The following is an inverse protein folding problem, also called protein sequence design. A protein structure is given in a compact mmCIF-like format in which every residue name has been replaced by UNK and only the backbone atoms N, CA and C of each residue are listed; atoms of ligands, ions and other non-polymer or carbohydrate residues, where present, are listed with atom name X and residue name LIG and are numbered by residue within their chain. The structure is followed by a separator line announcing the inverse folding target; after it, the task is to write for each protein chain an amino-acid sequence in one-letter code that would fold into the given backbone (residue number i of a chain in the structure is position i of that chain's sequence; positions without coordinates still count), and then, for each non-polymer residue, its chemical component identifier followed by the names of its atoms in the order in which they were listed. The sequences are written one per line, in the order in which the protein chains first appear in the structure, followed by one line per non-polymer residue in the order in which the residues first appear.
data_IF_630559790798
#
_entry.id   IF_630559790798
#
_cell.length_a   1.000
_cell.length_b   1.000
_cell.length_c   1.000
_cell.angle_alpha   90.00
_cell.angle_beta   90.00
_cell.angle_gamma   90.00
#
_symmetry.space_group_name_H-M   'P 1'
#
loop_
_entity.id
_entity.type
_entity.pdbx_description
1 polymer ?
#
# COMPACT_ATOMS: atom_id res chain seq x y z
N UNK A 1 -31.03 17.45 6.38
CA UNK A 1 -29.73 17.36 6.12
C UNK A 1 -29.40 16.50 6.02
N UNK A 2 -27.96 17.04 4.68
CA UNK A 2 -27.26 16.58 3.51
C UNK A 2 -26.47 15.74 4.25
N UNK A 3 -26.41 14.13 4.55
CA UNK A 3 -25.48 13.32 4.81
C UNK A 3 -24.68 13.16 4.45
N UNK A 4 -24.07 13.88 3.23
CA UNK A 4 -22.92 13.29 2.73
C UNK A 4 -21.63 14.55 2.85
N UNK A 5 -20.84 13.88 2.79
CA UNK A 5 -19.46 14.73 3.51
C UNK A 5 -19.01 15.68 2.24
N UNK A 6 -19.17 15.50 1.08
CA UNK A 6 -19.11 16.47 0.05
C UNK A 6 -19.74 18.01 0.29
N UNK A 7 -20.76 17.89 0.98
CA UNK A 7 -21.25 19.23 1.25
C UNK A 7 -20.61 20.13 2.23
N UNK A 8 -19.48 19.36 2.51
CA UNK A 8 -18.40 20.30 4.01
C UNK A 8 -17.14 20.77 2.95
N UNK A 9 -16.91 21.82 2.67
CA UNK A 9 -16.24 22.28 1.91
C UNK A 9 -14.57 22.27 1.90
N UNK A 10 -14.62 22.70 3.69
CA UNK A 10 -13.15 22.33 4.19
C UNK A 10 -12.81 20.60 4.07
N UNK A 11 -13.53 19.68 3.91
CA UNK A 11 -13.14 18.46 3.89
C UNK A 11 -12.81 18.50 2.14
N UNK A 12 -14.12 18.78 1.59
CA UNK A 12 -13.27 18.84 -0.32
C UNK A 12 -12.46 19.41 -0.63
N UNK A 13 -11.86 20.50 -0.30
CA UNK A 13 -10.54 20.82 -0.40
C UNK A 13 -9.38 20.23 0.06
N UNK A 14 -9.87 19.54 1.35
CA UNK A 14 -8.73 18.34 1.86
C UNK A 14 -8.61 16.99 0.44
N UNK A 15 -9.61 16.84 0.16
CA UNK A 15 -10.08 15.37 -0.54
C UNK A 15 -9.07 15.76 -1.70
N UNK A 16 -9.75 16.92 -2.05
CA UNK A 16 -8.29 16.82 -3.40
C UNK A 16 -7.35 17.07 -3.36
N UNK A 17 -6.56 18.03 -2.35
CA UNK A 17 -4.96 17.92 -2.21
C UNK A 17 -4.85 16.57 -1.36
N UNK A 18 -5.75 15.90 -0.53
CA UNK A 18 -5.05 14.37 -0.74
C UNK A 18 -4.90 13.49 -1.55
N UNK A 19 -6.27 13.71 -2.78
CA UNK A 19 -5.58 12.53 -3.04
C UNK A 19 -4.86 13.04 -4.89
N UNK A 20 -4.45 14.15 -4.81
CA UNK A 20 -3.43 15.17 -5.33
C UNK A 20 -2.15 13.64 -5.25
N UNK A 21 -1.98 14.57 -3.82
CA UNK A 21 -0.98 13.75 -3.04
C UNK A 21 -0.71 12.33 -3.17
N UNK A 22 -1.91 11.05 -2.98
CA UNK A 22 -2.09 10.20 -3.00
C UNK A 22 -1.51 9.36 -4.48
N UNK A 23 -1.72 9.72 -5.22
CA UNK A 23 -1.21 9.62 -6.71
C UNK A 23 -0.01 9.88 -7.24
N UNK A 24 0.47 10.93 -6.52
CA UNK A 24 2.07 10.73 -6.30
C UNK A 24 3.01 10.37 -5.52
N UNK A 25 1.92 9.50 -4.30
CA UNK A 25 2.53 8.49 -3.90
C UNK A 25 2.85 7.08 -4.67
N UNK A 26 1.74 7.12 -4.99
CA UNK A 26 1.46 5.44 -6.25
C UNK A 26 2.77 5.51 -7.12
N UNK A 27 2.46 7.15 -7.84
CA UNK A 27 3.67 6.94 -9.14
C UNK A 27 4.98 6.80 -8.42
N UNK A 28 5.77 7.31 -7.44
CA UNK A 28 6.71 7.46 -6.88
C UNK A 28 7.37 5.89 -6.63
N UNK A 29 6.11 4.91 -5.80
CA UNK A 29 6.20 3.72 -5.65
C UNK A 29 6.81 2.97 -6.54
N UNK A 30 6.54 3.03 -7.69
CA UNK A 30 6.35 2.47 -9.01
C UNK A 30 7.89 2.98 -9.98
N UNK A 31 8.17 4.15 -9.77
CA UNK A 31 9.38 4.85 -10.05
C UNK A 31 10.89 4.65 -9.48
N UNK A 32 10.17 4.09 -8.00
CA UNK A 32 11.25 4.34 -6.88
C UNK A 32 11.84 2.18 -6.94
N UNK A 33 10.69 1.38 -7.88
CA UNK A 33 11.44 0.11 -7.81
C UNK A 33 11.45 0.01 -9.20
N UNK A 34 11.56 0.25 -10.28
CA UNK A 34 12.16 0.46 -12.05
C UNK A 34 13.53 1.02 -11.24
N UNK A 35 13.80 2.56 -10.44
CA UNK A 35 14.95 2.96 -10.32
C UNK A 35 16.19 2.59 -9.87
N UNK A 36 16.04 1.17 -8.67
CA UNK A 36 17.11 0.11 -7.80
C UNK A 36 17.20 -0.36 -8.99
N UNK A 37 15.96 -1.36 -9.77
CA UNK A 37 16.62 -2.29 -11.27
C UNK A 37 17.83 -1.46 -11.67
N UNK A 38 17.22 -0.27 -12.64
CA UNK A 38 18.21 0.24 -13.26
C UNK A 38 19.58 0.77 -12.90
N UNK A 39 19.64 0.81 -11.90
CA UNK A 39 20.85 1.54 -10.74
C UNK A 39 21.81 -0.38 -10.51
N UNK A 40 20.53 -0.75 -10.53
CA UNK A 40 21.80 -2.32 -9.56
C UNK A 40 21.27 -3.33 -10.53
N UNK A 41 20.87 -3.99 -11.67
CA UNK A 41 20.51 -4.65 -12.27
C UNK A 41 20.18 -6.11 -11.51
N UNK A 42 19.68 -6.16 -10.32
CA UNK A 42 19.52 -6.99 -9.10
C UNK A 42 18.66 -6.95 -8.72
N UNK A 43 17.91 -8.13 -8.61
CA UNK A 43 16.89 -8.54 -7.62
C UNK A 43 16.69 -8.22 -6.43
N UNK A 44 17.56 -8.37 -5.73
CA UNK A 44 18.11 -7.91 -4.12
C UNK A 44 17.81 -6.83 -3.86
N UNK A 45 18.32 -6.07 -4.57
CA UNK A 45 18.47 -4.20 -4.65
C UNK A 45 16.81 -4.09 -4.46
N UNK A 46 16.12 -4.20 -5.32
CA UNK A 46 14.89 -4.28 -5.67
C UNK A 46 13.71 -4.59 -4.62
N UNK A 47 14.16 -5.80 -3.97
CA UNK A 47 13.77 -6.20 -2.10
C UNK A 47 13.85 -5.37 -1.49
N UNK A 48 15.40 -4.86 -1.32
CA UNK A 48 15.90 -3.60 -0.23
C UNK A 48 15.23 -2.75 -0.32
N UNK A 49 15.17 -2.03 -1.31
CA UNK A 49 14.48 -0.68 -1.68
C UNK A 49 12.42 -1.05 -1.50
N UNK A 50 12.28 -2.10 -1.65
CA UNK A 50 10.83 -2.63 -1.58
C UNK A 50 10.74 -2.86 -0.10
N UNK A 51 11.65 -3.35 1.31
CA UNK A 51 11.96 -3.02 2.01
C UNK A 51 11.74 -2.34 2.71
N UNK A 52 12.31 -1.01 2.09
CA UNK A 52 12.62 0.23 2.84
C UNK A 52 11.69 1.13 2.84
N UNK A 53 10.98 1.17 1.89
CA UNK A 53 9.53 1.76 1.81
C UNK A 53 8.41 1.15 2.98
N UNK A 54 8.11 -0.06 2.84
CA UNK A 54 7.23 -0.58 3.68
C UNK A 54 7.26 -1.00 5.37
N UNK A 55 8.84 -1.66 5.63
CA UNK A 55 9.18 -1.62 7.00
C UNK A 55 9.29 -0.75 8.15
N UNK A 56 9.58 0.20 7.68
CA UNK A 56 9.19 2.05 8.48
C UNK A 56 8.01 1.96 9.32
N UNK A 57 6.87 1.77 8.50
CA UNK A 57 5.90 1.92 8.54
C UNK A 57 5.10 1.14 9.75
N UNK A 58 5.85 -0.25 9.63
CA UNK A 58 5.28 -1.30 10.57
C UNK A 58 5.84 -0.88 11.92
N UNK A 59 7.17 -0.48 11.65
CA UNK A 59 8.22 -0.43 12.97
C UNK A 59 7.85 0.61 13.67
N UNK A 60 7.52 1.72 13.15
CA UNK A 60 7.27 3.06 13.40
C UNK A 60 5.88 3.43 14.21
N UNK A 61 5.18 2.71 12.63
CA UNK A 61 3.49 3.36 12.74
C UNK A 61 3.53 3.41 14.18
N UNK A 62 3.04 2.38 15.31
CA UNK A 62 2.31 2.48 16.38
C UNK A 62 3.28 3.51 17.75
N UNK A 63 4.29 4.43 17.36
CA UNK A 63 5.07 5.49 18.08
C UNK A 63 4.59 6.98 17.18
N UNK A 64 4.19 6.82 16.36
CA UNK A 64 3.37 7.76 15.56
C UNK A 64 2.38 8.37 14.85
N UNK A 65 1.98 7.29 16.01
CA UNK A 65 -0.02 7.07 16.40
C UNK A 65 -0.05 7.80 17.48
N UNK A 66 1.14 7.11 18.78
CA UNK A 66 0.80 8.22 19.92
C UNK A 66 1.46 9.60 19.83
N UNK A 67 2.31 9.97 18.81
CA UNK A 67 2.85 11.53 18.51
C UNK A 67 1.84 12.04 17.62
N UNK A 68 0.71 11.25 16.97
CA UNK A 68 -0.26 11.98 16.12
C UNK A 68 -1.46 12.34 16.91
N UNK A 69 -1.46 12.13 18.30
CA UNK A 69 -2.78 12.10 19.38
C UNK A 69 -2.53 13.59 19.87
N UNK A 70 -1.04 13.47 20.20
CA UNK A 70 -0.27 14.53 20.97
C UNK A 70 0.05 15.84 20.37
N UNK A 71 0.39 15.61 19.31
CA UNK A 71 0.92 16.91 18.47
C UNK A 71 -0.15 17.42 17.68
N UNK A 72 0.02 18.98 17.21
CA UNK A 72 -1.34 19.68 16.73
C UNK A 72 -1.12 19.30 15.62
N UNK A 73 -2.16 18.12 14.79
CA UNK A 73 -2.67 17.67 13.60
C UNK A 73 -1.82 18.49 12.39
N UNK A 74 -2.38 19.79 12.59
CA UNK A 74 -2.05 20.97 11.30
C UNK A 74 -0.55 20.95 11.27
N UNK A 75 0.23 21.06 12.32
CA UNK A 75 1.46 21.17 12.30
C UNK A 75 2.32 20.10 11.83
N UNK A 76 2.00 18.84 12.47
CA UNK A 76 2.74 17.68 12.19
C UNK A 76 2.25 17.14 10.63
N UNK A 77 1.30 17.56 9.98
CA UNK A 77 0.77 17.40 8.48
C UNK A 77 1.66 17.89 7.91
N UNK A 78 1.93 19.36 8.35
CA UNK A 78 2.35 20.36 7.35
C UNK A 78 4.34 20.16 7.52
N UNK A 79 4.86 19.72 8.45
CA UNK A 79 6.08 19.10 9.24
C UNK A 79 6.65 18.04 8.08
N UNK A 80 5.67 17.12 7.66
CA UNK A 80 5.74 15.60 7.29
C UNK A 80 5.41 16.10 5.69
N UNK A 81 4.62 16.80 5.01
CA UNK A 81 4.93 16.91 3.75
C UNK A 81 5.79 18.09 2.90
N UNK A 82 6.25 18.98 4.12
CA UNK A 82 7.01 19.82 3.89
C UNK A 82 9.04 19.15 3.65
N UNK A 83 8.94 18.17 4.57
CA UNK A 83 9.65 17.01 4.37
C UNK A 83 9.82 16.17 3.11
N UNK A 84 8.67 15.68 2.69
CA UNK A 84 8.58 14.87 2.09
C UNK A 84 8.77 15.79 0.56
N UNK A 85 8.42 16.75 0.33
CA UNK A 85 8.29 17.78 -0.97
C UNK A 85 10.43 18.02 -0.93
N UNK A 86 11.01 17.83 0.05
CA UNK A 86 12.29 18.28 0.08
C UNK A 86 13.51 17.22 -0.52
N UNK A 87 12.95 15.70 0.78
CA UNK A 87 13.19 14.57 -0.22
C UNK A 87 12.90 14.27 -1.29
N UNK A 88 11.77 13.95 -1.70
CA UNK A 88 11.29 13.58 -3.17
C UNK A 88 11.88 15.00 -4.36
N UNK A 89 11.73 16.21 -3.91
CA UNK A 89 12.53 16.93 -5.02
C UNK A 89 14.10 16.76 -5.47
N UNK A 90 14.82 16.56 -3.61
CA UNK A 90 16.56 15.86 -3.64
C UNK A 90 16.30 15.26 -4.35
N UNK A 91 15.85 14.03 -4.08
CA UNK A 91 15.76 12.40 -5.52
C UNK A 91 15.69 12.62 -7.05
N UNK A 92 14.74 13.34 -7.01
CA UNK A 92 14.57 14.05 -8.36
C UNK A 92 15.33 14.62 -9.12
N UNK A 93 16.25 15.74 -8.32
CA UNK A 93 16.82 16.46 -8.90
C UNK A 93 18.54 15.28 -9.08
N UNK A 94 18.71 15.18 -7.93
CA UNK A 94 20.08 13.98 -7.92
C UNK A 94 19.65 12.78 -9.12
N UNK A 95 18.68 12.60 -9.05
CA UNK A 95 18.18 11.23 -10.38
C UNK A 95 18.63 11.86 -12.09
N UNK A 96 17.88 13.09 -12.39
CA UNK A 96 18.30 13.90 -12.90
C UNK A 96 19.56 14.06 -13.44
N UNK A 97 20.34 14.84 -12.60
CA UNK A 97 21.72 14.80 -12.80
C UNK A 97 22.61 13.19 -12.80
N UNK A 98 22.11 12.24 -12.49
CA UNK A 98 22.65 10.88 -12.73
C UNK A 98 23.93 10.74 -11.40
N UNK A 99 23.40 11.05 -10.75
CA UNK A 99 24.17 11.01 -9.55
C UNK A 99 23.80 9.86 -8.31
N UNK A 100 22.64 9.28 -8.55
CA UNK A 100 22.25 8.56 -7.53
C UNK A 100 22.53 7.17 -7.55
N UNK A 101 23.67 6.85 -6.54
CA UNK A 101 24.04 5.78 -6.44
C UNK A 101 22.64 4.74 -5.87
N UNK A 102 22.58 3.21 -5.54
CA UNK A 102 22.05 2.66 -4.97
C UNK A 102 21.60 2.16 -3.76
N UNK A 103 22.50 3.07 -2.81
CA UNK A 103 22.81 3.15 -1.39
C UNK A 103 21.87 4.83 -0.49
N UNK A 104 22.23 5.77 -1.88
CA UNK A 104 21.69 6.88 -1.69
C UNK A 104 20.08 6.74 -2.28
N UNK A 105 19.91 5.96 -3.24
CA UNK A 105 18.39 5.53 -3.18
C UNK A 105 17.68 4.71 -2.44
N UNK A 106 18.45 3.85 -1.64
CA UNK A 106 17.90 3.76 -0.27
C UNK A 106 17.89 4.13 0.46
N UNK A 107 18.68 4.54 0.82
CA UNK A 107 18.45 5.65 2.11
C UNK A 107 17.35 6.86 2.20
N UNK A 108 17.35 7.41 0.81
CA UNK A 108 16.10 8.45 0.93
C UNK A 108 15.24 7.57 0.75
N UNK A 109 14.74 6.33 0.03
CA UNK A 109 13.78 5.59 -0.01
C UNK A 109 13.06 5.25 1.76
N UNK A 110 14.38 4.69 2.23
CA UNK A 110 14.04 4.62 3.98
C UNK A 110 13.08 5.96 4.67
N UNK A 111 14.25 7.24 4.19
CA UNK A 111 13.24 8.27 4.99
C UNK A 111 12.19 8.25 4.86
N UNK A 112 11.94 8.46 3.18
CA UNK A 112 10.29 8.62 2.56
C UNK A 112 9.45 8.03 3.00
N UNK A 113 9.95 6.21 3.82
CA UNK A 113 9.60 5.29 4.23
C UNK A 113 9.06 5.53 5.40
N UNK A 114 9.90 6.20 6.49
CA UNK A 114 9.47 6.15 7.43
C UNK A 114 8.44 7.83 7.92
N UNK A 115 8.41 8.87 6.76
CA UNK A 115 7.55 9.94 6.66
C UNK A 115 6.34 9.61 6.09
N UNK A 116 5.96 8.27 5.67
CA UNK A 116 4.93 7.84 5.04
C UNK A 116 4.48 6.76 6.28
N UNK A 117 5.00 6.43 7.07
CA UNK A 117 4.47 5.71 8.53
C UNK A 117 3.93 6.98 9.04
N UNK A 118 4.48 7.81 9.35
CA UNK A 118 3.62 9.01 9.98
C UNK A 118 2.93 9.97 9.94
N UNK A 119 2.70 9.47 8.38
CA UNK A 119 1.39 10.17 7.82
C UNK A 119 0.38 9.72 8.29
N UNK A 120 0.20 8.22 7.92
CA UNK A 120 -0.98 7.69 7.78
C UNK A 120 -2.04 8.02 9.21
N UNK A 121 -1.60 7.77 10.50
CA UNK A 121 -1.86 8.39 11.61
C UNK A 121 -2.72 9.47 11.69
N UNK A 122 -1.20 10.81 11.03
CA UNK A 122 -2.11 12.27 10.79
C UNK A 122 -3.23 12.12 9.62
N UNK A 123 -2.92 11.75 8.72
CA UNK A 123 -4.38 11.78 7.87
C UNK A 123 -5.74 11.17 8.49
N UNK A 124 -5.53 10.00 9.33
CA UNK A 124 -7.01 9.62 9.70
C UNK A 124 -7.14 10.37 10.83
N UNK A 125 -6.40 10.96 11.51
CA UNK A 125 -7.13 12.33 12.60
C UNK A 125 -7.32 13.40 11.89
N UNK A 126 -7.02 13.83 10.96
CA UNK A 126 -7.50 15.42 10.20
C UNK A 126 -9.02 14.94 9.76
N UNK A 127 -9.22 13.81 9.08
CA UNK A 127 -10.96 13.97 8.91
C UNK A 127 -11.77 13.71 9.28
N UNK A 128 -11.78 13.04 10.80
CA UNK A 128 -13.10 13.78 11.91
C UNK A 128 -13.22 15.13 11.94
N UNK A 129 -11.96 15.70 11.94
CA UNK A 129 -12.15 17.21 12.16
C UNK A 129 -12.23 18.05 11.06
N UNK A 130 -13.04 17.75 9.95
CA UNK A 130 -13.49 18.59 8.87
C UNK A 130 -15.03 18.16 9.11
N UNK A 131 -15.53 17.26 8.89
CA UNK A 131 -17.14 16.77 9.12
C UNK A 131 -17.37 16.94 10.47
N UNK A 132 -19.19 17.35 10.66
CA UNK A 132 -20.61 16.72 11.28
C UNK A 132 -19.84 15.11 11.76
N UNK A 133 -20.61 14.62 12.79
CA UNK A 133 -20.71 13.31 13.33
C UNK A 133 -21.46 12.37 12.38
N UNK A 134 -22.66 13.07 11.61
CA UNK A 134 -23.43 12.48 10.49
C UNK A 134 -22.89 12.23 9.33
N UNK A 135 -21.70 13.04 9.26
CA UNK A 135 -21.05 12.61 7.94
C UNK A 135 -19.55 12.32 8.04
N UNK A 136 -19.35 11.47 9.08
CA UNK A 136 -17.98 10.80 9.50
C UNK A 136 -18.54 9.48 8.48
N UNK A 137 -19.03 9.39 8.89
CA UNK A 137 -19.24 7.88 7.62
C UNK A 137 -18.77 7.85 6.47
N UNK A 138 -19.74 9.20 5.82
CA UNK A 138 -19.19 9.03 4.55
C UNK A 138 -17.94 10.19 4.07
N UNK A 139 -17.66 10.73 5.08
CA UNK A 139 -16.52 10.91 4.53
C UNK A 139 -15.35 10.13 4.63
N UNK A 140 -14.98 8.83 6.19
CA UNK A 140 -13.96 7.51 5.94
C UNK A 140 -14.48 7.28 4.63
N UNK A 141 -15.61 6.68 4.11
CA UNK A 141 -16.07 5.70 2.91
C UNK A 141 -15.30 6.57 1.35
N UNK A 142 -15.35 7.86 1.36
CA UNK A 142 -14.59 8.71 0.16
C UNK A 142 -13.47 8.65 0.14
N UNK A 143 -12.95 8.99 1.39
CA UNK A 143 -11.41 8.52 1.65
C UNK A 143 -10.54 7.47 1.28
N UNK A 144 -11.15 6.18 1.71
CA UNK A 144 -11.24 4.89 1.22
C UNK A 144 -11.34 4.99 0.10
N UNK A 145 -12.22 5.22 -0.70
CA UNK A 145 -11.83 4.87 -2.24
C UNK A 145 -11.16 6.04 -2.70
N UNK A 146 -10.53 7.26 -2.70
CA UNK A 146 -9.84 8.36 -3.04
C UNK A 146 -8.45 7.20 -2.76
N UNK A 147 -8.15 6.52 -1.60
CA UNK A 147 -6.86 6.06 -1.73
C UNK A 147 -6.77 4.69 -2.65
N UNK A 148 -7.84 3.61 -2.50
CA UNK A 148 -8.17 3.17 -3.45
C UNK A 148 -7.62 3.55 -5.00
N UNK A 149 -8.74 4.13 -5.50
CA UNK A 149 -8.48 4.90 -7.05
C UNK A 149 -7.09 5.42 -6.94
N UNK A 150 -6.75 5.66 -6.17
CA UNK A 150 -5.22 6.68 -6.50
C UNK A 150 -3.95 5.34 -6.73
N UNK A 151 -4.29 4.29 -5.60
CA UNK A 151 -3.51 3.03 -5.46
C UNK A 151 -3.45 2.31 -7.01
N UNK A 152 -4.49 2.17 -7.96
CA UNK A 152 -4.65 1.77 -9.28
C UNK A 152 -4.11 2.58 -10.27
N UNK A 153 -4.87 3.73 -10.45
CA UNK A 153 -4.03 4.80 -11.32
C UNK A 153 -3.12 5.27 -11.21
N UNK A 154 -2.52 5.34 -10.16
CA UNK A 154 -0.66 6.22 -9.84
C UNK A 154 0.00 5.24 -10.45
N UNK A 155 0.01 3.67 -10.53
CA UNK A 155 0.85 2.77 -11.22
C UNK A 155 0.60 2.85 -12.48
N UNK A 156 -0.38 3.29 -13.09
CA UNK A 156 -0.90 3.30 -14.84
C UNK A 156 0.30 4.74 -15.35
N UNK A 157 -0.22 5.94 -14.72
CA UNK A 157 0.17 6.62 -14.85
C UNK A 157 2.05 7.44 -14.68
N UNK A 158 2.51 6.46 -13.54
CA UNK A 158 3.98 6.05 -13.18
C UNK A 158 4.45 5.60 -14.86
N UNK A 159 4.06 4.68 -14.96
CA UNK A 159 4.14 3.92 -16.20
C UNK A 159 4.55 4.79 -17.61
N UNK A 160 3.43 5.32 -17.81
CA UNK A 160 3.47 6.49 -18.73
C UNK A 160 4.84 7.43 -18.76
N UNK A 161 4.84 7.83 -17.48
CA UNK A 161 5.88 8.91 -16.98
C UNK A 161 6.80 8.18 -16.95
N UNK A 162 7.35 7.41 -17.00
CA UNK A 162 8.49 6.64 -16.75
C UNK A 162 9.11 6.66 -17.86
N UNK A 163 7.92 5.65 -19.18
CA UNK A 163 8.50 5.71 -20.19
C UNK A 163 8.97 7.19 -21.50
N UNK A 164 7.73 7.91 -20.88
CA UNK A 164 8.16 9.30 -21.70
C UNK A 164 9.38 10.32 -21.14
N UNK A 165 8.98 10.36 -19.99
CA UNK A 165 9.78 11.72 -19.09
C UNK A 165 10.89 11.03 -17.92
N UNK A 166 11.34 9.63 -18.13
CA UNK A 166 12.54 9.35 -16.94
C UNK A 166 11.80 9.11 -15.58
N UNK A 167 12.63 8.79 -15.16
CA UNK A 167 12.33 8.34 -13.46
C UNK A 167 12.40 9.84 -12.77
N UNK A 168 13.24 10.41 -12.77
CA UNK A 168 13.81 12.40 -11.99
C UNK A 168 12.26 12.55 -12.61
N UNK A 169 11.96 12.54 -13.54
CA UNK A 169 10.11 13.38 -13.67
C UNK A 169 8.78 12.75 -12.32
N UNK A 170 9.03 11.47 -12.29
CA UNK A 170 8.05 10.53 -11.35
C UNK A 170 8.42 10.99 -10.25
N UNK A 171 10.14 11.45 -9.69
CA UNK A 171 10.26 11.86 -8.75
C UNK A 171 9.51 13.50 -8.07
N UNK A 172 9.75 14.02 -8.78
CA UNK A 172 9.50 15.12 -9.25
C UNK A 172 8.29 15.94 -9.38
N UNK A 173 7.26 15.30 -9.79
CA UNK A 173 5.84 15.39 -9.86
C UNK A 173 5.33 14.82 -8.62
N UNK A 174 6.09 13.33 -7.59
CA UNK A 174 5.88 13.22 -6.32
C UNK A 174 5.69 14.28 -5.04
N UNK A 175 7.16 14.62 -5.60
CA UNK A 175 7.79 15.70 -4.62
C UNK A 175 6.30 17.32 -4.67
N UNK A 176 5.86 17.67 -6.13
CA UNK A 176 5.21 18.76 -6.08
C UNK A 176 3.71 18.52 -5.75
N UNK A 177 3.40 17.17 -5.74
CA UNK A 177 1.86 16.66 -5.25
C UNK A 177 1.89 16.83 -3.91
N UNK A 178 2.92 16.64 -3.05
CA UNK A 178 2.65 17.13 -1.70
C UNK A 178 2.84 18.95 -1.06
N UNK A 179 2.74 19.67 -2.14
CA UNK A 179 2.23 20.90 -2.17
C UNK A 179 0.89 20.83 -1.96
N UNK A 180 0.00 20.20 -2.82
CA UNK A 180 -1.63 19.95 -2.77
C UNK A 180 -2.13 19.77 -1.08
N UNK A 181 -1.38 18.94 -0.72
CA UNK A 181 -2.06 18.89 0.39
C UNK A 181 -1.38 20.03 1.35
N UNK A 182 -0.75 20.32 1.81
CA UNK A 182 0.54 21.60 1.97
C UNK A 182 -0.66 22.71 2.24
N UNK A 183 -1.13 23.04 0.71
CA UNK A 183 -2.02 23.92 0.76
C UNK A 183 -3.24 24.14 1.28
N UNK A 184 -3.72 22.69 1.14
CA UNK A 184 -5.21 22.34 1.44
C UNK A 184 -4.81 22.33 3.63
N UNK A 185 -3.89 22.00 3.73
CA UNK A 185 -3.95 22.34 5.53
C UNK A 185 -3.61 23.33 5.98
N UNK A 186 -3.20 24.29 4.87
CA UNK A 186 -3.15 25.92 4.92
C UNK A 186 -4.43 26.69 5.07
N UNK A 187 -5.51 26.05 3.97
CA UNK A 187 -6.69 26.82 3.76
C UNK A 187 -8.13 26.65 4.67
N UNK A 188 -7.74 24.74 5.22
CA UNK A 188 -8.97 24.18 6.05
C UNK A 188 -8.86 24.79 7.45
N UNK A 189 -10.03 24.56 7.90
CA UNK A 189 -10.13 24.67 9.39
C UNK A 189 -10.59 23.56 10.18
N UNK A 190 -9.66 23.05 10.97
CA UNK A 190 -10.00 22.06 11.79
C UNK A 190 -11.15 22.52 13.18
N UNK A 191 -12.32 21.81 13.26
CA UNK A 191 -12.72 22.00 13.98
C UNK A 191 -11.81 21.13 15.19
N UNK A 192 -12.53 22.31 16.38
CA UNK A 192 -11.87 21.23 17.62
C UNK A 192 -12.91 20.57 18.31
N UNK A 193 -12.86 19.37 17.59
CA UNK A 193 -13.83 18.32 18.09
C UNK A 193 -13.19 18.26 19.34
N UNK A 194 -14.20 17.84 20.43
CA UNK A 194 -14.11 17.74 21.66
C UNK A 194 -12.92 16.49 21.98
N UNK A 195 -12.00 17.27 23.10
CA UNK A 195 -10.58 16.65 23.45
C UNK A 195 -11.04 15.50 23.85
N UNK A 196 -10.31 14.58 22.67
CA UNK A 196 -10.15 13.35 23.08
C UNK A 196 -9.09 13.17 24.10
N UNK A 197 -9.85 12.88 25.66
CA UNK A 197 -9.01 12.70 26.16
C UNK A 197 -7.88 11.91 26.18
N UNK A 198 -6.36 12.07 26.67
CA UNK A 198 -5.12 11.60 26.19
C UNK A 198 -5.56 9.85 26.56
N UNK A 199 -5.47 9.45 25.55
CA UNK A 199 -5.38 7.39 26.11
C UNK A 199 -4.50 7.86 26.67
N UNK A 200 -4.49 7.19 28.11
CA UNK A 200 -3.36 6.85 29.01
C UNK A 200 -2.68 5.39 28.69
N UNK A 201 -3.67 4.89 27.66
CA UNK A 201 -2.68 3.57 27.44
C UNK A 201 -1.45 3.28 27.06
N UNK A 202 -0.81 2.57 27.24
CA UNK A 202 0.98 2.65 26.61
C UNK A 202 0.46 1.61 25.26
N UNK A 203 0.88 2.09 24.00
CA UNK A 203 0.67 1.52 22.92
C UNK A 203 1.07 -0.02 22.73
N UNK A 204 2.09 -0.16 23.53
CA UNK A 204 2.57 -1.86 23.77
C UNK A 204 1.24 -2.46 24.40
N UNK A 205 1.03 -1.86 25.59
CA UNK A 205 -0.67 -2.55 25.78
C UNK A 205 -1.66 -2.74 24.72
N UNK A 206 -2.12 -1.97 24.29
CA UNK A 206 -3.03 -1.63 23.06
C UNK A 206 -2.64 -2.40 22.18
N UNK A 207 -1.47 -2.68 21.76
CA UNK A 207 -1.15 -3.71 20.56
C UNK A 207 -1.05 -5.53 21.53
N UNK A 208 -0.61 -5.31 22.88
CA UNK A 208 -0.77 -6.96 23.12
C UNK A 208 -2.60 -7.21 23.66
N UNK A 209 -3.59 -6.02 23.85
CA UNK A 209 -4.30 -6.50 23.88
C UNK A 209 -4.94 -7.14 22.82
N UNK A 210 -4.86 -5.94 21.65
CA UNK A 210 -5.43 -6.37 19.98
C UNK A 210 -4.65 -8.11 19.73
N UNK A 211 -3.49 -8.26 19.96
CA UNK A 211 -3.27 -9.73 19.77
C UNK A 211 -3.44 -11.08 20.60
N UNK A 212 -4.20 -10.58 21.96
CA UNK A 212 -4.62 -11.41 22.76
C UNK A 212 -6.19 -11.56 22.28
N UNK A 213 -6.70 -10.56 22.12
CA UNK A 213 -7.98 -10.59 21.23
C UNK A 213 -8.41 -11.37 19.85
N UNK A 214 -7.21 -11.27 18.98
CA UNK A 214 -7.11 -12.11 17.92
C UNK A 214 -7.13 -12.95 17.78
N UNK A 215 -5.78 -14.24 18.96
CA UNK A 215 -5.95 -15.08 19.22
C UNK A 215 -6.94 -16.12 19.67
N UNK A 216 -7.95 -15.41 20.30
CA UNK A 216 -9.54 -15.78 21.04
C UNK A 216 -9.96 -15.65 19.82
N UNK A 217 -10.13 -15.17 19.22
CA UNK A 217 -11.21 -15.30 17.56
C UNK A 217 -10.70 -15.67 16.51
N UNK A 218 -10.64 -17.17 16.29
CA UNK A 218 -10.67 -17.91 15.53
C UNK A 218 -11.02 -17.48 13.77
N UNK A 219 -12.36 -16.85 13.73
CA UNK A 219 -12.48 -15.96 12.48
C UNK A 219 -11.33 -14.75 12.05
N UNK A 220 -11.12 -14.18 12.90
CA UNK A 220 -10.40 -12.72 12.69
C UNK A 220 -9.04 -13.33 12.71
N UNK A 221 -8.38 -14.54 13.11
CA UNK A 221 -7.26 -14.65 13.16
C UNK A 221 -6.44 -15.64 11.71
N UNK A 222 -7.84 -16.36 11.65
CA UNK A 222 -7.94 -17.07 9.98
C UNK A 222 -7.88 -15.75 8.81
N UNK A 223 -8.56 -14.93 8.81
CA UNK A 223 -7.98 -13.67 8.03
C UNK A 223 -6.81 -13.02 7.84
N UNK A 224 -6.59 -12.79 8.89
CA UNK A 224 -5.40 -12.41 9.65
C UNK A 224 -3.74 -13.14 9.24
N UNK A 225 -3.89 -14.67 8.82
CA UNK A 225 -2.51 -15.51 8.71
C UNK A 225 -3.54 -15.54 6.85
N UNK A 226 -4.66 -15.84 6.30
CA UNK A 226 -4.75 -15.21 5.00
C UNK A 226 -4.03 -14.27 4.07
N UNK A 227 -4.40 -13.31 5.11
CA UNK A 227 -3.36 -12.17 4.33
C UNK A 227 -1.79 -11.83 4.56
N UNK A 228 -1.62 -12.40 5.99
CA UNK A 228 0.06 -12.47 5.74
C UNK A 228 0.44 -13.44 4.71
N UNK A 229 0.03 -14.60 4.98
CA UNK A 229 0.54 -15.53 3.45
C UNK A 229 0.30 -14.71 1.67
N UNK A 230 -0.43 -13.99 1.68
CA UNK A 230 -0.83 -13.34 0.85
C UNK A 230 0.10 -11.89 0.43
N UNK A 231 -0.16 -11.37 1.05
CA UNK A 231 1.45 -10.32 1.39
C UNK A 231 2.79 -10.91 1.41
N UNK A 232 2.83 -11.89 1.83
CA UNK A 232 4.21 -12.65 2.06
C UNK A 232 4.74 -13.13 0.29
N UNK A 233 3.71 -14.12 0.08
CA UNK A 233 4.02 -14.94 -1.19
C UNK A 233 3.61 -14.09 -2.68
N UNK A 234 2.52 -13.47 -1.93
CA UNK A 234 1.69 -13.22 -3.45
C UNK A 234 1.79 -11.62 -3.63
N UNK A 235 2.03 -10.85 -2.82
CA UNK A 235 2.65 -9.43 -3.27
C UNK A 235 4.21 -8.84 -3.51
N UNK A 236 4.71 -9.74 -2.44
CA UNK A 236 5.98 -9.69 -2.65
C UNK A 236 6.89 -9.83 -3.63
N UNK A 237 6.05 -11.22 -4.31
CA UNK A 237 6.39 -11.41 -6.37
C UNK A 237 6.59 -10.09 -6.98
N UNK A 238 4.92 -9.54 -6.62
CA UNK A 238 4.37 -8.63 -7.38
C UNK A 238 5.86 -7.29 -7.04
N UNK A 239 6.32 -7.37 -6.26
CA UNK A 239 7.27 -6.05 -6.19
C UNK A 239 8.62 -6.41 -7.15
N UNK A 240 8.80 -7.20 -7.61
CA UNK A 240 9.64 -7.94 -9.14
C UNK A 240 9.28 -7.68 -10.23
N UNK A 241 8.07 -6.82 -10.54
CA UNK A 241 7.52 -6.16 -12.04
C UNK A 241 8.76 -5.87 -12.77
N UNK A 242 9.37 -4.77 -12.08
CA UNK A 242 10.71 -3.90 -12.91
C UNK A 242 11.71 -5.04 -13.76
N UNK A 243 12.29 -6.30 -12.96
CA UNK A 243 13.14 -7.12 -13.41
C UNK A 243 12.46 -7.96 -14.43
N UNK A 244 11.28 -8.24 -13.98
CA UNK A 244 10.09 -9.32 -15.25
C UNK A 244 10.31 -8.24 -16.49
N UNK A 245 9.78 -7.15 -16.17
CA UNK A 245 9.50 -5.75 -17.57
C UNK A 245 10.74 -5.28 -18.20
N UNK A 246 12.13 -5.98 -17.99
CA UNK A 246 13.31 -5.88 -18.41
C UNK A 246 14.05 -6.83 -19.04
N UNK A 247 14.29 -7.70 -17.89
CA UNK A 247 15.42 -8.94 -18.00
C UNK A 247 14.27 -10.38 -18.48
N UNK A 248 13.03 -10.53 -18.45
CA UNK A 248 12.11 -11.40 -18.60
C UNK A 248 11.89 -10.91 -20.38
N UNK A 249 11.06 -10.06 -19.92
CA UNK A 249 10.23 -9.40 -21.21
C UNK A 249 10.91 -8.46 -22.14
N UNK A 250 12.05 -7.84 -22.00
CA UNK A 250 13.33 -6.96 -22.83
C UNK A 250 12.14 -6.31 -22.96
N UNK A 251 11.06 -5.57 -22.55
CA UNK A 251 10.53 -4.52 -23.16
C UNK A 251 10.53 -3.14 -21.87
N UNK A 252 11.73 -3.17 -20.86
CA UNK A 252 12.17 -1.94 -20.75
C UNK A 252 11.28 -1.08 -19.55
N UNK A 253 10.81 0.13 -19.55
CA UNK A 253 10.02 0.54 -19.02
C UNK A 253 8.22 0.98 -19.19
N UNK A 254 8.19 0.87 -20.83
CA UNK A 254 7.41 0.62 -21.62
C UNK A 254 6.62 -0.84 -21.09
N UNK A 255 7.04 -2.12 -21.10
CA UNK A 255 6.41 -3.13 -20.84
C UNK A 255 6.26 -3.07 -18.67
N UNK A 256 7.00 -2.24 -18.05
CA UNK A 256 6.14 -1.90 -16.51
C UNK A 256 5.16 -1.16 -16.66
N UNK A 257 5.26 -0.07 -17.68
CA UNK A 257 3.63 0.52 -18.06
C UNK A 257 2.76 -0.18 -18.39
N UNK A 258 2.82 -0.90 -18.91
CA UNK A 258 1.54 -2.51 -19.24
C UNK A 258 1.45 -3.09 -18.22
N UNK A 259 2.59 -3.48 -17.94
CA UNK A 259 2.07 -4.63 -16.70
C UNK A 259 1.08 -3.93 -15.09
N UNK A 260 1.91 -2.98 -14.95
CA UNK A 260 1.40 -2.20 -13.84
C UNK A 260 -0.21 -1.74 -14.04
N UNK A 261 -0.46 -0.79 -15.34
CA UNK A 261 -1.35 -0.76 -15.67
C UNK A 261 -2.63 -1.68 -15.82
N UNK A 262 -2.44 -2.98 -15.63
CA UNK A 262 -2.78 -4.24 -15.95
C UNK A 262 -3.06 -4.83 -14.54
N UNK A 263 -2.21 -4.50 -13.68
CA UNK A 263 -2.42 -4.80 -12.23
C UNK A 263 -3.24 -3.86 -11.50
N UNK A 264 -3.57 -2.48 -12.29
CA UNK A 264 -4.73 -1.51 -11.77
C UNK A 264 -5.84 -1.56 -12.33
N UNK A 265 -5.89 -2.26 -13.66
CA UNK A 265 -7.54 -2.56 -14.29
C UNK A 265 -8.71 -3.26 -13.74
N UNK A 266 -7.11 -4.44 -13.39
CA UNK A 266 -7.66 -5.80 -12.70
C UNK A 266 -8.41 -5.37 -11.28
N UNK A 267 -7.92 -4.46 -10.83
CA UNK A 267 -7.90 -3.92 -9.48
C UNK A 267 -9.39 -3.36 -9.10
N UNK A 268 -9.78 -2.73 -10.17
CA UNK A 268 -10.63 -1.80 -10.31
C UNK A 268 -12.41 -2.34 -10.65
N UNK A 269 -11.66 -3.75 -10.91
CA UNK A 269 -12.45 -4.59 -11.56
C UNK A 269 -13.38 -5.08 -10.17
N UNK A 270 -12.38 -5.32 -9.04
CA UNK A 270 -12.81 -5.64 -8.08
C UNK A 270 -13.37 -5.28 -6.96
N UNK A 271 -12.46 -3.22 -7.19
CA UNK A 271 -13.41 -2.26 -6.82
C UNK A 271 -15.08 -1.78 -6.68
N UNK A 272 -15.12 -2.26 -8.11
CA UNK A 272 -16.38 -2.06 -8.84
C UNK A 272 -17.39 -3.60 -8.47
N UNK A 273 -17.24 -4.99 -8.36
CA UNK A 273 -17.61 -5.61 -7.87
C UNK A 273 -18.26 -5.85 -6.07
N UNK A 274 -17.11 -5.14 -5.16
CA UNK A 274 -17.10 -4.64 -3.80
C UNK A 274 -18.50 -4.14 -3.93
N UNK A 275 -18.14 -2.91 -4.65
CA UNK A 275 -18.84 -1.50 -4.74
C UNK A 275 -20.63 -2.05 -4.76
N UNK A 276 -21.43 -2.74 -5.32
CA UNK A 276 -22.56 -3.72 -5.56
C UNK A 276 -22.76 -4.14 -4.38
N UNK A 277 -21.94 -4.56 -3.64
CA UNK A 277 -22.41 -5.42 -1.95
C UNK A 277 -21.11 -6.32 -1.83
N UNK A 278 -21.36 -6.23 -0.15
CA UNK A 278 -19.95 -7.28 0.34
C UNK A 278 -21.07 -8.76 1.14
N UNK A 279 -22.20 -8.88 0.44
CA UNK A 279 -22.79 -9.98 1.00
C UNK A 279 -22.18 -11.08 0.59
N UNK A 280 -21.51 -11.39 -0.36
CA UNK A 280 -21.38 -12.66 -1.01
C UNK A 280 -19.44 -12.99 -0.25
N UNK A 281 -19.07 -11.83 0.37
CA UNK A 281 -17.83 -11.69 0.84
C UNK A 281 -17.61 -12.26 2.20
N UNK A 282 -16.96 -13.72 2.12
CA UNK A 282 -16.47 -14.75 3.21
C UNK A 282 -14.80 -15.17 3.46
N UNK A 283 -14.83 -15.75 4.32
CA UNK A 283 -13.39 -16.00 4.51
C UNK A 283 -12.89 -16.99 3.42
N UNK A 284 -13.92 -17.76 3.00
CA UNK A 284 -13.86 -19.00 2.01
C UNK A 284 -13.42 -18.44 1.16
N UNK A 285 -13.95 -17.02 0.14
CA UNK A 285 -13.46 -16.24 -0.70
C UNK A 285 -12.49 -15.46 -1.24
N UNK A 286 -12.16 -14.80 0.32
CA UNK A 286 -10.95 -14.50 0.90
C UNK A 286 -9.65 -15.36 0.41
N UNK A 287 -9.74 -16.89 0.99
CA UNK A 287 -9.00 -17.91 1.16
C UNK A 287 -8.95 -17.98 -0.15
N UNK A 288 -9.57 -18.20 -1.28
CA UNK A 288 -9.66 -18.82 -2.70
C UNK A 288 -9.36 -17.65 -3.37
N UNK A 289 -9.61 -16.53 -3.24
CA UNK A 289 -8.42 -15.01 -3.90
C UNK A 289 -7.26 -15.73 -3.38
N UNK A 290 -6.67 -15.84 -1.99
CA UNK A 290 -5.10 -16.27 -1.77
C UNK A 290 -4.33 -17.85 -2.78
N UNK A 291 -5.63 -18.36 -2.90
CA UNK A 291 -4.78 -19.45 -3.43
C UNK A 291 -4.77 -19.65 -4.98
N UNK A 292 -5.88 -18.68 -5.34
CA UNK A 292 -6.04 -18.55 -6.86
C UNK A 292 -4.85 -17.49 -7.27
N UNK A 293 -4.07 -16.47 -6.56
CA UNK A 293 -3.53 -15.89 -6.49
C UNK A 293 -2.18 -16.26 -6.79
N UNK A 294 -1.66 -17.48 -5.75
CA UNK A 294 -0.29 -18.32 -5.69
C UNK A 294 -0.38 -18.86 -6.94
N UNK A 295 -0.98 -19.29 -7.70
CA UNK A 295 -1.29 -20.25 -8.70
C UNK A 295 -1.30 -19.44 -9.78
N UNK A 296 -1.85 -17.98 -10.11
CA UNK A 296 -1.28 -17.18 -10.79
C UNK A 296 -0.08 -16.70 -10.95
N UNK A 297 0.50 -16.39 -9.68
CA UNK A 297 2.00 -16.28 -9.50
C UNK A 297 3.08 -17.24 -10.18
N UNK A 298 3.00 -18.33 -9.54
CA UNK A 298 3.29 -19.45 -10.26
C UNK A 298 3.68 -19.33 -11.94
N UNK A 299 1.92 -19.72 -12.71
CA UNK A 299 2.20 -19.02 -14.04
C UNK A 299 3.22 -18.21 -14.84
N UNK A 300 2.90 -17.03 -14.00
CA UNK A 300 3.38 -15.60 -14.37
C UNK A 300 5.17 -15.97 -14.22
N UNK A 301 5.63 -17.46 -13.30
CA UNK A 301 6.79 -17.70 -13.13
C UNK A 301 7.46 -18.29 -14.37
N UNK A 302 6.32 -18.70 -15.06
CA UNK A 302 6.89 -19.81 -16.53
C UNK A 302 6.82 -19.08 -17.83
N UNK A 303 5.97 -18.31 -17.77
CA UNK A 303 5.36 -17.32 -18.76
C UNK A 303 6.54 -16.59 -19.70
N UNK A 304 6.89 -16.94 -20.76
CA UNK A 304 7.79 -16.55 -21.76
C UNK A 304 7.34 -14.98 -22.20
N UNK A 305 5.73 -15.13 -22.82
CA UNK A 305 4.92 -14.54 -23.61
C UNK A 305 4.65 -13.16 -22.74
N UNK A 306 5.38 -12.15 -23.08
CA UNK A 306 4.67 -11.07 -22.87
C UNK A 306 3.36 -10.29 -23.00
N UNK A 307 2.50 -11.03 -23.67
CA UNK A 307 1.11 -10.48 -23.84
C UNK A 307 0.05 -11.67 -23.03
N UNK A 308 0.92 -12.54 -22.61
CA UNK A 308 0.17 -13.88 -21.32
C UNK A 308 0.20 -13.29 -20.20
N UNK A 309 1.45 -12.62 -20.31
CA UNK A 309 1.83 -12.33 -18.79
C UNK A 309 0.53 -10.89 -18.21
N UNK A 310 0.91 -10.01 -19.34
CA UNK A 310 -0.18 -8.97 -18.84
C UNK A 310 -1.88 -9.51 -18.55
N UNK A 311 -2.25 -10.52 -19.28
CA UNK A 311 -3.49 -11.09 -18.74
C UNK A 311 -3.12 -12.17 -17.79
N UNK A 312 -2.71 -12.40 -17.37
CA UNK A 312 -2.10 -13.12 -15.97
C UNK A 312 -1.85 -12.12 -14.95
N UNK A 313 -1.26 -11.21 -15.09
CA UNK A 313 -0.97 -10.13 -14.22
C UNK A 313 -2.26 -9.06 -13.99
N UNK A 314 -3.27 -9.10 -15.02
CA UNK A 314 -4.39 -7.97 -14.36
C UNK A 314 -5.55 -9.26 -14.12
N UNK A 315 -5.03 -10.46 -13.87
CA UNK A 315 -6.33 -11.29 -13.49
C UNK A 315 -5.90 -11.49 -12.06
N UNK A 316 -4.29 -10.78 -11.94
CA UNK A 316 -3.63 -10.61 -10.55
C UNK A 316 -4.35 -9.70 -9.97
N UNK A 317 -4.33 -8.48 -10.66
CA UNK A 317 -4.75 -7.36 -10.06
C UNK A 317 -6.39 -7.63 -9.52
N UNK A 318 -7.49 -8.53 -9.87
CA UNK A 318 -8.60 -8.91 -9.30
C UNK A 318 -8.57 -9.75 -8.14
N UNK A 319 -7.18 -10.85 -7.85
CA UNK A 319 -7.28 -11.79 -7.15
C UNK A 319 -7.15 -10.63 -5.79
N UNK A 320 -5.53 -10.39 -5.88
CA UNK A 320 -4.92 -10.01 -4.80
C UNK A 320 -5.67 -8.52 -4.25
N UNK A 321 -6.72 -7.50 -4.90
CA UNK A 321 -7.40 -6.51 -4.56
C UNK A 321 -8.35 -7.29 -3.64
N UNK A 322 -9.15 -8.63 -4.72
CA UNK A 322 -10.21 -9.21 -3.40
C UNK A 322 -9.57 -9.92 -2.30
N UNK A 323 -8.22 -10.16 -2.10
CA UNK A 323 -7.46 -10.52 -1.19
C UNK A 323 -7.71 -9.80 -0.23
N UNK A 324 -6.61 -8.46 -0.26
CA UNK A 324 -6.22 -7.21 0.24
C UNK A 324 -7.67 -6.65 0.53
N UNK A 325 -8.72 -6.16 0.12
CA UNK A 325 -9.61 -5.48 0.48
C UNK A 325 -10.75 -6.19 0.71
N UNK A 326 -11.13 -7.57 0.34
CA UNK A 326 -11.70 -8.43 1.46
C UNK A 326 -11.59 -8.92 2.71
N UNK A 327 -9.95 -8.96 2.99
CA UNK A 327 -9.48 -9.22 3.98
C UNK A 327 -10.25 -7.56 5.19
N UNK A 328 -9.72 -6.23 5.05
CA UNK A 328 -10.21 -5.40 5.19
C UNK A 328 -11.63 -5.01 5.78
N UNK A 329 -12.08 -5.57 5.11
CA UNK A 329 -14.00 -5.27 5.24
C UNK A 329 -14.26 -6.34 6.13
N UNK A 330 -13.55 -8.18 6.02
CA UNK A 330 -13.82 -8.84 7.13
C UNK A 330 -13.43 -8.48 8.26
N UNK A 331 -12.22 -7.82 8.45
CA UNK A 331 -12.04 -7.19 9.91
C UNK A 331 -12.51 -5.96 10.71
N UNK A 332 -13.24 -5.26 9.69
CA UNK A 332 -14.36 -4.54 10.10
C UNK A 332 -15.24 -4.85 10.14
N UNK A 333 -15.98 -5.64 10.00
CA UNK A 333 -16.85 -6.29 10.42
C UNK A 333 -17.41 -7.71 11.03
N UNK A 334 -15.98 -8.44 11.46
CA UNK A 334 -15.95 -9.40 12.67
C UNK A 334 -15.71 -8.84 13.52
N UNK A 335 -15.19 -7.92 13.94
CA UNK A 335 -14.25 -7.30 15.15
C UNK A 335 -15.43 -6.07 15.72
N UNK A 336 -15.31 -6.55 17.19
CA UNK A 336 -16.37 -5.60 17.56
C UNK A 336 -15.71 -3.95 18.20
N UNK A 337 -16.92 -2.79 18.33
CA UNK A 337 -16.28 -1.73 17.96
C UNK A 337 -15.53 -0.83 18.33
N UNK A 338 -15.01 -1.84 19.72
CA UNK A 338 -14.06 -1.08 21.19
C UNK A 338 -12.66 -1.13 20.66
N UNK A 339 -12.38 -2.74 19.92
CA UNK A 339 -11.05 -3.33 19.57
C UNK A 339 -10.65 -3.14 18.09
N UNK A 340 -11.82 -2.45 17.26
CA UNK A 340 -11.61 -2.52 15.69
C UNK A 340 -10.36 -1.67 15.56
N UNK A 341 -10.43 -0.60 16.25
CA UNK A 341 -9.28 0.19 15.91
C UNK A 341 -7.75 -0.62 15.78
N UNK A 342 -7.20 -1.43 17.05
CA UNK A 342 -6.43 -2.32 17.34
C UNK A 342 -6.45 -3.16 16.47
N UNK A 343 -7.04 -4.31 16.24
CA UNK A 343 -7.00 -5.58 15.24
C UNK A 343 -6.98 -4.67 13.79
N UNK A 344 -7.40 -3.83 13.18
CA UNK A 344 -7.25 -3.11 11.88
C UNK A 344 -5.94 -2.87 12.16
N UNK A 345 -5.27 -2.12 12.67
CA UNK A 345 -3.72 -1.92 12.93
C UNK A 345 -2.71 -3.29 12.79
N UNK A 346 -3.44 -4.19 13.28
CA UNK A 346 -2.51 -5.72 13.02
C UNK A 346 -2.89 -6.10 11.46
N UNK A 347 -4.03 -5.53 11.46
CA UNK A 347 -3.96 -5.79 9.87
C UNK A 347 -3.21 -5.13 8.88
N UNK A 348 -3.46 -3.93 9.13
CA UNK A 348 -1.79 -2.78 8.40
C UNK A 348 -0.40 -3.32 8.40
N UNK A 349 0.06 -3.74 10.01
CA UNK A 349 1.62 -4.22 10.45
C UNK A 349 1.37 -5.14 9.19
N UNK A 350 0.43 -6.25 8.99
CA UNK A 350 0.31 -7.57 8.64
C UNK A 350 0.64 -7.67 6.98
N UNK A 351 -0.22 -6.91 6.44
CA UNK A 351 -0.09 -6.74 5.05
C UNK A 351 1.13 -5.64 4.26
N UNK A 352 1.35 -4.85 5.05
CA UNK A 352 2.68 -3.94 4.57
C UNK A 352 3.95 -5.16 5.13
N UNK A 353 4.11 -5.01 6.13
CA UNK A 353 5.09 -5.71 6.67
C UNK A 353 5.47 -7.20 5.93
N UNK A 354 4.16 -7.71 5.57
CA UNK A 354 4.30 -9.11 4.82
C UNK A 354 4.47 -8.70 3.21
N UNK A 355 4.14 -7.64 2.69
CA UNK A 355 4.88 -6.78 1.55
C UNK A 355 6.73 -6.71 1.12
N UNK A 356 6.81 -6.38 2.46
CA UNK A 356 7.94 -5.45 2.48
C UNK A 356 9.05 -7.08 3.07
N UNK A 357 8.69 -8.01 3.51
CA UNK A 357 9.56 -9.07 3.78
C UNK A 357 9.49 -10.18 2.64
N UNK A 358 8.33 -10.07 1.92
CA UNK A 358 7.87 -10.50 0.73
C UNK A 358 8.77 -10.39 -0.82
N UNK A 359 8.53 -9.16 -0.95
CA UNK A 359 9.53 -8.40 -1.35
C UNK A 359 11.10 -8.52 -1.35
N UNK A 360 11.89 -8.48 -0.05
CA UNK A 360 13.17 -8.70 0.13
C UNK A 360 13.42 -10.38 0.14
N UNK A 361 12.48 -11.01 0.43
CA UNK A 361 12.75 -12.85 0.46
C UNK A 361 12.60 -13.08 -0.91
N UNK A 362 11.73 -12.78 -1.59
CA UNK A 362 11.58 -12.87 -3.09
C UNK A 362 13.15 -13.06 -4.19
N UNK A 363 13.42 -11.49 -3.87
CA UNK A 363 14.89 -10.55 -4.13
C UNK A 363 15.80 -11.47 -3.78
N UNK A 364 15.95 -11.56 -2.69
CA UNK A 364 16.97 -12.53 -2.37
C UNK A 364 16.97 -14.04 -2.89
N UNK A 365 15.89 -15.05 -3.14
CA UNK A 365 15.68 -15.93 -3.65
C UNK A 365 16.33 -15.55 -5.34
N UNK A 366 15.69 -14.89 -5.97
CA UNK A 366 16.17 -14.60 -7.33
C UNK A 366 17.49 -14.79 -7.39
N UNK A 367 18.38 -14.00 -6.51
CA UNK A 367 19.63 -14.32 -6.83
C UNK A 367 20.66 -15.20 -6.80
N UNK A 368 19.61 -16.66 -5.76
CA UNK A 368 20.13 -17.65 -5.81
C UNK A 368 19.35 -18.74 -7.00
N UNK A 369 18.15 -18.80 -7.29
CA UNK A 369 17.63 -19.71 -8.07
C UNK A 369 17.53 -19.09 -9.43
N UNK A 370 17.48 -17.57 -9.56
CA UNK A 370 16.81 -17.10 -10.77
C UNK A 370 15.47 -16.73 -10.80
N UNK A 371 15.34 -15.42 -11.16
CA UNK A 371 13.82 -14.52 -10.85
C UNK A 371 12.67 -15.79 -11.11
N UNK A 372 12.51 -16.27 -12.59
CA UNK A 372 11.66 -16.82 -12.46
C UNK A 372 11.31 -18.54 -11.55
N UNK A 373 12.27 -19.15 -11.11
CA UNK A 373 12.11 -19.84 -10.05
C UNK A 373 11.59 -19.19 -8.76
N UNK A 374 12.30 -17.99 -8.31
CA UNK A 374 11.91 -17.60 -7.38
C UNK A 374 10.34 -17.53 -6.86
N UNK A 375 9.57 -16.66 -7.90
CA UNK A 375 9.14 -16.56 -7.63
C UNK A 375 7.66 -17.37 -7.96
N UNK A 376 7.98 -18.49 -8.91
CA UNK A 376 7.41 -19.85 -9.05
C UNK A 376 7.43 -20.23 -7.68
N UNK A 377 8.35 -20.36 -6.91
CA UNK A 377 8.22 -20.64 -5.48
C UNK A 377 7.93 -20.00 -4.68
N UNK A 378 7.43 -19.09 -4.25
CA UNK A 378 6.48 -17.64 -4.07
C UNK A 378 5.18 -18.06 -3.59
N UNK A 379 5.12 -18.49 -5.47
CA UNK A 379 3.47 -18.42 -6.08
C UNK A 379 3.19 -20.30 -5.54
N UNK A 380 3.96 -20.89 -5.49
CA UNK A 380 3.56 -22.29 -4.51
C UNK A 380 3.23 -22.20 -3.42
N UNK A 381 3.96 -21.90 -2.68
CA UNK A 381 4.10 -21.51 -1.16
C UNK A 381 2.80 -20.83 -0.60
N UNK A 382 2.39 -19.63 -1.63
CA UNK A 382 1.15 -19.19 -1.30
C UNK A 382 0.00 -19.94 -1.80
N UNK A 383 0.01 -20.46 -2.63
CA UNK A 383 -0.92 -22.14 -2.98
C UNK A 383 -0.85 -23.08 -1.71
N UNK A 384 -0.25 -23.51 -1.39
CA UNK A 384 0.26 -24.51 -0.49
C UNK A 384 -0.50 -24.08 0.98
N UNK A 385 -0.22 -22.63 1.74
CA UNK A 385 -0.28 -22.24 2.76
C UNK A 385 -1.83 -21.84 2.61
N UNK A 386 -2.21 -21.19 1.52
CA UNK A 386 -3.77 -20.44 1.50
C UNK A 386 -4.56 -22.01 1.68
N UNK A 387 -4.22 -23.34 0.90
CA UNK A 387 -5.01 -24.47 1.21
C UNK A 387 -4.55 -25.47 2.36
N UNK A 388 -3.67 -25.30 3.23
CA UNK A 388 -3.06 -25.50 4.71
C UNK A 388 -4.22 -25.00 5.37
N UNK A 389 -4.78 -23.22 5.22
CA UNK A 389 -5.12 -22.79 6.06
C UNK A 389 -6.66 -23.36 6.53
N UNK A 390 -7.18 -23.52 5.14
CA UNK A 390 -8.69 -24.36 5.17
C UNK A 390 -8.56 -25.77 6.11
N UNK A 391 -7.72 -26.12 6.41
CA UNK A 391 -7.60 -27.49 7.24
C UNK A 391 -7.73 -26.57 9.21
N UNK A 392 -7.71 -25.71 9.05
CA UNK A 392 -7.49 -25.08 10.15
C UNK A 392 -9.21 -24.81 10.95
N UNK A 393 -9.92 -25.25 9.75
CA UNK A 393 -11.55 -24.95 9.71
C UNK A 393 -12.37 -25.60 11.22
N UNK A 394 -11.63 -26.38 12.04
CA UNK A 394 -12.23 -27.19 12.82
C UNK A 394 -11.96 -26.86 14.62
#
# INVERSE_FOLDING_TARGET
MNNSALSSRYYLIYLIGNTISLHGLWIYRVALGWYAWQLSGSELWVGIVAFTQFAPAVVFGPVFGVLADRFDRRAASLLINSVSVINMLLLGFLAHQGSVDIFALTMLSLMQGVLDGAHMPVRMSVVPNLVEKIQLQSAIAITSISFNVSRFVGPAIAGVIIANLGVATAFAINGVSYFSLIAAMLIVRLNPTAERKPRQSHVWQELKDGVRYVRQHRPIRAVLVIIALASVFGRGALEMMPAFADAVYQGGSAALAILTSAIGAGAIVTGLALSRGTGWLTIGVVRMAAAVGGMLITVLGFLQSFYAAVVVVASLGVILSLCGVGSQILIQTLVDDEVRGRVSSIWGMVAFGGTALGGLAVGFAATIWGLQNAVIVSGMLCLVAAALSAMWRN
#
